data_IF_356691712552
#
_entry.id   IF_356691712552
#
_cell.length_a   1.000
_cell.length_b   1.000
_cell.length_c   1.000
_cell.angle_alpha   90.00
_cell.angle_beta   90.00
_cell.angle_gamma   90.00
#
_symmetry.space_group_name_H-M   'P 1'
#
loop_
_entity.id
_entity.type
_entity.pdbx_description
1 polymer ?
#
# COMPACT_ATOMS: atom_id res chain seq x y z
N UNK A 1 -7.25 -1.08 6.43
CA UNK A 1 -6.79 -1.82 8.01
C UNK A 1 -6.27 -0.78 8.55
N UNK A 2 -6.17 -0.80 10.06
CA UNK A 2 -5.60 0.17 11.26
C UNK A 2 -4.37 -0.63 11.33
N UNK A 3 -3.75 -0.88 10.78
CA UNK A 3 -2.01 -1.43 11.53
C UNK A 3 -1.86 -0.79 12.81
N UNK A 4 -1.37 -1.50 13.56
CA UNK A 4 -0.46 -0.97 14.59
C UNK A 4 1.13 -0.37 13.86
N UNK A 5 1.13 1.32 15.15
CA UNK A 5 2.14 1.96 14.83
C UNK A 5 3.69 1.57 14.74
N UNK A 6 3.44 -0.09 15.46
CA UNK A 6 4.66 -0.92 15.57
C UNK A 6 5.06 -1.22 13.89
N UNK A 7 3.66 -1.80 14.16
CA UNK A 7 3.82 -2.31 12.24
C UNK A 7 3.96 -1.51 10.91
N UNK A 8 4.06 -0.04 11.03
CA UNK A 8 3.80 0.94 10.58
C UNK A 8 5.40 1.09 10.27
N UNK A 9 6.04 1.45 11.61
CA UNK A 9 7.43 1.98 11.74
C UNK A 9 8.18 0.82 10.89
N UNK A 10 8.05 -0.58 11.01
CA UNK A 10 8.63 -1.79 10.99
C UNK A 10 9.14 -1.52 9.17
N UNK A 11 7.23 -1.49 8.92
CA UNK A 11 7.55 -1.37 7.27
C UNK A 11 8.35 -0.15 6.93
N UNK A 12 8.24 0.97 7.39
CA UNK A 12 9.04 2.14 7.05
C UNK A 12 10.84 2.24 6.85
N UNK A 13 11.38 1.13 8.19
CA UNK A 13 12.62 0.83 8.40
C UNK A 13 12.62 -0.05 7.31
N UNK A 14 12.30 -1.06 6.80
CA UNK A 14 12.50 -1.58 5.44
C UNK A 14 12.37 -0.71 3.78
N UNK A 15 11.86 0.33 3.93
CA UNK A 15 11.96 1.15 2.99
C UNK A 15 10.54 1.79 2.39
N UNK A 16 9.53 1.13 2.98
CA UNK A 16 8.25 1.12 2.41
C UNK A 16 8.21 3.20 2.83
N UNK A 17 7.15 3.59 2.15
CA UNK A 17 6.76 4.77 1.83
C UNK A 17 5.41 4.78 2.56
N UNK A 18 4.99 5.32 3.05
CA UNK A 18 3.75 6.02 3.39
C UNK A 18 1.94 5.64 2.46
N UNK A 19 2.48 5.34 1.19
CA UNK A 19 1.62 5.37 0.26
C UNK A 19 1.70 3.57 -0.20
N UNK A 20 2.83 3.26 -0.25
CA UNK A 20 2.96 1.87 -0.38
C UNK A 20 2.92 0.45 0.55
N UNK A 21 3.11 1.16 2.34
CA UNK A 21 2.25 0.53 3.25
C UNK A 21 0.64 0.25 3.06
N UNK A 22 -0.09 1.71 2.49
CA UNK A 22 -1.23 1.81 2.72
C UNK A 22 -2.08 1.03 1.91
N UNK A 23 -0.97 0.73 0.56
CA UNK A 23 -1.83 -0.13 -1.07
C UNK A 23 -1.16 -1.51 -0.36
N UNK A 24 0.06 -1.86 -0.06
CA UNK A 24 0.38 -3.03 0.35
C UNK A 24 -0.87 -3.52 1.16
N UNK A 25 -0.82 -2.80 2.67
CA UNK A 25 -1.60 -3.59 3.59
C UNK A 25 -3.48 -3.68 3.15
N UNK A 26 -4.11 -2.64 2.24
CA UNK A 26 -4.78 -3.49 1.34
C UNK A 26 -5.21 -4.35 0.85
N UNK A 27 -4.41 -4.28 -0.01
CA UNK A 27 -3.92 -5.96 -0.56
C UNK A 27 -4.02 -7.24 0.10
N UNK A 28 -2.97 -6.99 0.91
CA UNK A 28 -3.18 -8.10 1.96
C UNK A 28 -4.57 -8.48 2.64
N UNK A 29 -5.85 -7.52 2.65
CA UNK A 29 -6.35 -7.48 3.22
C UNK A 29 -7.41 -7.99 2.92
N UNK A 30 -8.01 -7.26 1.13
CA UNK A 30 -8.79 -7.59 0.71
C UNK A 30 -8.49 -8.05 -0.58
N UNK A 31 -7.20 -8.68 -0.91
CA UNK A 31 -7.26 -9.36 -1.90
C UNK A 31 -6.74 -8.91 -3.39
N UNK A 32 -6.99 -9.77 -4.79
CA UNK A 32 -7.36 -8.82 -5.70
C UNK A 32 -8.19 -8.00 -5.47
N UNK A 33 -7.63 -6.75 -5.79
CA UNK A 33 -8.05 -5.35 -6.17
C UNK A 33 -8.20 -4.89 -7.66
N UNK A 34 -9.30 -4.19 -8.48
CA UNK A 34 -8.91 -3.33 -9.38
C UNK A 34 -8.37 -1.74 -9.00
N UNK A 35 -7.49 -0.95 -9.69
CA UNK A 35 -7.03 -0.16 -9.56
C UNK A 35 -8.19 1.31 -8.61
N UNK A 36 -9.01 1.34 -9.05
CA UNK A 36 -10.17 2.10 -8.63
C UNK A 36 -10.52 1.58 -7.20
N UNK A 37 -10.99 0.52 -7.04
CA UNK A 37 -10.91 -0.19 -5.73
C UNK A 37 -10.25 -0.24 -4.82
N UNK A 38 -8.86 -0.51 -5.23
CA UNK A 38 -7.22 0.00 -4.29
C UNK A 38 -7.25 1.52 -3.72
N UNK A 39 -7.60 2.52 -5.06
CA UNK A 39 -7.39 3.66 -4.45
C UNK A 39 -8.55 3.88 -3.30
N UNK A 40 -9.88 3.50 -3.47
CA UNK A 40 -10.72 4.67 -2.48
C UNK A 40 -10.30 3.64 -1.17
N UNK A 41 -10.02 1.59 -1.34
CA UNK A 41 -9.88 1.38 0.41
C UNK A 41 -8.68 1.60 0.92
N UNK A 42 -8.00 1.89 -0.14
CA UNK A 42 -6.28 2.20 0.61
C UNK A 42 -6.18 3.90 0.95
N UNK A 43 -6.74 4.45 0.22
CA UNK A 43 -7.13 6.35 0.32
C UNK A 43 -5.96 6.92 -0.55
N UNK A 44 -4.84 5.73 -1.28
CA UNK A 44 -3.97 6.62 -1.81
C UNK A 44 -4.36 7.17 -3.58
N UNK A 45 -4.69 8.48 -3.84
CA UNK A 45 -4.85 8.91 -5.28
C UNK A 45 -4.57 7.82 -6.33
N UNK A 46 -5.87 8.04 -6.89
CA UNK A 46 -6.13 6.94 -8.21
C UNK A 46 -4.70 6.97 -9.06
N UNK A 47 -4.35 8.26 -9.44
CA UNK A 47 -3.44 8.87 -9.66
C UNK A 47 -1.57 8.20 -9.51
N UNK A 48 -1.97 8.02 -8.69
CA UNK A 48 -0.27 7.52 -7.55
C UNK A 48 -0.38 5.85 -7.37
N UNK A 49 -1.68 4.93 -8.22
CA UNK A 49 -1.93 3.64 -8.05
C UNK A 49 -0.72 2.71 -8.71
N UNK A 50 -0.78 2.94 -10.13
CA UNK A 50 0.43 2.26 -10.77
C UNK A 50 1.51 2.60 -10.12
N UNK A 51 2.11 3.73 -9.61
CA UNK A 51 3.36 4.39 -9.67
C UNK A 51 3.53 3.30 -8.22
N UNK A 52 2.87 3.69 -7.32
CA UNK A 52 3.04 2.58 -6.26
C UNK A 52 3.02 1.07 -6.45
N UNK A 53 2.42 0.37 -6.76
CA UNK A 53 2.08 -0.86 -7.49
C UNK A 53 4.18 -1.03 -8.45
N UNK A 54 4.00 -0.36 -8.83
CA UNK A 54 5.90 -0.77 -9.53
C UNK A 54 6.76 -0.63 -8.65
N UNK A 55 6.92 0.11 -7.43
CA UNK A 55 7.78 0.44 -6.58
C UNK A 55 7.74 -0.67 -5.40
N UNK A 56 6.60 -1.57 -5.43
CA UNK A 56 6.23 -2.71 -4.31
C UNK A 56 6.63 -3.66 -5.28
N UNK A 57 6.53 -3.81 -6.80
CA UNK A 57 7.03 -4.75 -7.49
C UNK A 57 8.35 -5.07 -7.25
N UNK A 58 8.87 -4.09 -7.63
CA UNK A 58 10.77 -3.92 -7.54
C UNK A 58 11.19 -3.80 -6.48
N UNK A 59 10.51 -3.53 -5.53
CA UNK A 59 11.02 -3.99 -3.80
C UNK A 59 10.89 -5.73 -3.57
N UNK A 60 9.82 -6.25 -3.88
CA UNK A 60 9.18 -7.83 -4.41
C UNK A 60 10.54 -8.77 -4.71
#
# INVERSE_FOLDING_TARGET
>A
MNISDKTRRALEKIGLTSYEIRTFTSLLKDGELTASDLSQKSGVPYSKIYEVLGTLEEKG
#
